data_IF_684708517027
#
_entry.id   IF_684708517027
#
_cell.length_a   1.000
_cell.length_b   1.000
_cell.length_c   1.000
_cell.angle_alpha   90.00
_cell.angle_beta   90.00
_cell.angle_gamma   90.00
#
_symmetry.space_group_name_H-M   'P 1'
#
loop_
_entity.id
_entity.type
_entity.pdbx_description
1 polymer ?
#
# COMPACT_ATOMS: atom_id res chain seq x y z
N UNK A 1 -14.34 -14.68 14.89
CA UNK A 1 -13.34 -14.85 13.60
C UNK A 1 -13.64 -15.78 13.20
N UNK A 2 -12.76 -17.17 13.54
CA UNK A 2 -12.18 -18.60 12.52
C UNK A 2 -13.86 -18.57 11.98
N UNK A 3 -14.93 -18.63 12.34
CA UNK A 3 -16.11 -19.04 11.18
C UNK A 3 -16.27 -17.84 10.20
N UNK A 4 -15.87 -16.94 10.34
CA UNK A 4 -15.81 -15.37 9.41
C UNK A 4 -14.65 -15.67 8.48
N UNK A 5 -13.78 -15.96 8.70
CA UNK A 5 -12.59 -16.61 7.78
C UNK A 5 -13.14 -18.27 6.83
N UNK A 6 -13.93 -18.45 7.74
CA UNK A 6 -14.40 -19.56 6.85
C UNK A 6 -15.35 -19.45 5.61
N UNK A 7 -16.20 -18.51 6.10
CA UNK A 7 -16.93 -17.67 5.20
C UNK A 7 -16.54 -17.18 3.93
N UNK A 8 -15.64 -16.50 4.60
CA UNK A 8 -15.31 -15.50 3.31
C UNK A 8 -14.07 -16.36 2.52
N UNK A 9 -13.51 -17.84 3.01
CA UNK A 9 -13.22 -18.96 1.94
C UNK A 9 -14.13 -19.52 1.05
N UNK A 10 -15.52 -19.20 1.08
CA UNK A 10 -16.73 -20.12 0.39
C UNK A 10 -17.08 -19.48 -0.78
N UNK A 11 -16.57 -17.57 -0.13
CA UNK A 11 -17.04 -17.06 -1.10
C UNK A 11 -16.97 -16.59 -2.17
N UNK A 12 -17.65 -15.71 -3.53
CA UNK A 12 -16.94 -15.44 -4.88
C UNK A 12 -15.68 -14.45 -4.95
N UNK A 13 -15.33 -13.60 -3.76
CA UNK A 13 -14.90 -12.51 -3.88
C UNK A 13 -13.14 -13.54 -2.66
N UNK A 14 -13.13 -14.58 -2.67
CA UNK A 14 -12.00 -15.26 -1.78
C UNK A 14 -10.85 -14.41 -1.87
N UNK A 15 -10.41 -14.75 -2.81
CA UNK A 15 -9.24 -14.53 -2.79
C UNK A 15 -8.79 -13.02 -3.07
N UNK A 16 -9.63 -12.25 -3.26
CA UNK A 16 -9.70 -10.34 -3.10
C UNK A 16 -10.05 -10.16 -2.23
N UNK A 17 -10.81 -10.87 -1.12
CA UNK A 17 -11.01 -10.46 0.52
C UNK A 17 -9.47 -11.23 1.07
N UNK A 18 -9.24 -12.18 0.95
CA UNK A 18 -7.71 -12.53 1.23
C UNK A 18 -6.76 -11.60 1.05
N UNK A 19 -6.27 -11.02 0.05
CA UNK A 19 -5.25 -10.07 -0.82
C UNK A 19 -5.87 -9.20 0.16
N UNK A 20 -6.71 -8.12 0.26
CA UNK A 20 -7.50 -6.92 1.23
C UNK A 20 -6.87 -7.53 2.73
N UNK A 21 -7.21 -8.46 3.24
CA UNK A 21 -6.93 -8.87 4.68
C UNK A 21 -5.76 -8.64 4.82
N UNK A 22 -4.96 -9.48 3.96
CA UNK A 22 -3.47 -9.84 4.04
C UNK A 22 -2.66 -8.90 4.17
N UNK A 23 -3.25 -7.59 3.09
CA UNK A 23 -2.64 -6.29 2.86
C UNK A 23 -2.85 -5.64 4.25
N UNK A 24 -3.92 -5.37 4.58
CA UNK A 24 -4.33 -4.97 5.71
C UNK A 24 -3.48 -5.54 7.54
N UNK A 25 -3.68 -6.49 7.32
CA UNK A 25 -2.73 -6.90 8.35
C UNK A 25 -1.00 -6.41 8.58
N UNK A 26 -0.67 -5.64 7.38
CA UNK A 26 0.81 -5.68 7.76
C UNK A 26 1.16 -3.52 7.18
N UNK A 27 0.30 -3.51 6.58
CA UNK A 27 0.38 -1.90 6.66
C UNK A 27 0.20 -1.24 8.03
N UNK A 28 1.27 -0.40 8.04
CA UNK A 28 1.76 0.78 8.91
C UNK A 28 0.26 1.11 9.52
N UNK A 29 -0.65 2.07 8.75
CA UNK A 29 -1.87 2.89 9.53
C UNK A 29 -2.56 2.16 8.35
N UNK A 30 -3.96 2.72 8.38
CA UNK A 30 -5.38 2.63 8.08
C UNK A 30 -4.98 3.50 6.34
N UNK A 31 -5.42 2.95 5.10
CA UNK A 31 -4.71 3.17 4.16
C UNK A 31 -6.36 3.48 3.08
N UNK A 32 -5.96 4.29 2.34
CA UNK A 32 -7.09 4.53 1.75
C UNK A 32 -7.93 3.63 0.18
N UNK A 33 -8.80 3.81 -0.46
CA UNK A 33 -9.23 3.28 -1.47
C UNK A 33 -8.48 3.26 -2.79
N UNK A 34 -7.31 4.46 -2.91
CA UNK A 34 -6.81 4.79 -3.99
C UNK A 34 -5.24 3.91 -3.51
N UNK A 35 -5.07 4.26 -2.48
CA UNK A 35 -3.52 3.28 -2.06
C UNK A 35 -3.82 2.05 -1.79
N UNK A 36 -5.14 1.39 -1.69
CA UNK A 36 -5.44 -0.38 -1.84
C UNK A 36 -5.18 -0.41 -3.03
N UNK A 37 -5.47 0.25 -4.23
CA UNK A 37 -5.55 -0.20 -5.64
C UNK A 37 -4.44 0.05 -5.97
N UNK A 38 -3.62 0.63 -5.50
CA UNK A 38 -2.10 0.59 -6.27
C UNK A 38 -1.19 -0.54 -5.00
N UNK A 39 -1.56 -0.51 -4.20
CA UNK A 39 -0.71 -1.78 -3.60
C UNK A 39 -1.23 -3.43 -3.67
N UNK A 40 -2.48 -3.48 -4.81
CA UNK A 40 -2.90 -4.66 -4.81
C UNK A 40 -3.41 -4.82 -6.26
N UNK A 41 -2.60 -5.96 -6.96
CA UNK A 41 -2.86 -5.65 -8.42
C UNK A 41 -4.30 -6.15 -8.84
N UNK A 42 -5.11 -7.38 -8.09
CA UNK A 42 -6.00 -7.55 -8.62
C UNK A 42 -7.26 -7.11 -8.09
N UNK A 43 -6.91 -5.43 -7.69
CA UNK A 43 -7.82 -4.60 -7.29
C UNK A 43 -8.27 -3.30 -8.41
N UNK A 44 -6.77 -3.28 -8.98
CA UNK A 44 -6.68 -1.87 -9.99
C UNK A 44 -7.83 -1.81 -10.82
N UNK A 45 -8.52 -2.78 -12.00
CA UNK A 45 -9.08 -2.26 -12.32
C UNK A 45 -10.48 -2.15 -12.02
N UNK A 46 -10.65 -2.30 -10.79
CA UNK A 46 -12.29 -2.73 -10.34
C UNK A 46 -12.47 -0.88 -10.33
N UNK A 47 -13.50 -0.59 -10.52
CA UNK A 47 -13.99 0.57 -10.06
C UNK A 47 -14.42 1.06 -8.80
N UNK A 48 -15.01 1.95 -8.12
CA UNK A 48 -14.83 1.88 -6.50
C UNK A 48 -16.12 1.49 -6.02
N UNK A 49 -17.20 1.24 -6.45
CA UNK A 49 -18.55 0.17 -6.15
C UNK A 49 -18.47 -1.34 -6.11
N UNK A 50 -17.41 -1.75 -7.05
CA UNK A 50 -17.07 -3.33 -7.00
C UNK A 50 -16.06 -3.55 -5.70
N UNK A 51 -15.31 -2.09 -5.18
CA UNK A 51 -14.00 -2.03 -4.22
C UNK A 51 -15.15 -2.19 -3.00
N UNK A 52 -15.94 -1.40 -2.85
CA UNK A 52 -16.34 -1.25 -1.70
C UNK A 52 -17.18 -2.54 -1.24
N UNK A 53 -18.13 -2.87 -2.39
CA UNK A 53 -18.66 -4.71 -2.15
C UNK A 53 -17.46 -5.50 -1.59
N UNK A 54 -16.39 -5.92 -1.95
CA UNK A 54 -15.60 -6.55 -2.02
C UNK A 54 -14.93 -6.47 -0.27
N UNK A 55 -14.93 -5.18 -0.43
CA UNK A 55 -14.57 -4.83 1.49
C UNK A 55 -15.70 -4.93 2.09
N UNK A 56 -16.70 -4.55 1.78
CA UNK A 56 -18.02 -5.36 2.73
C UNK A 56 -18.48 -6.75 2.84
N UNK A 57 -17.37 -7.69 1.70
CA UNK A 57 -17.79 -8.98 1.62
C UNK A 57 -16.22 -9.68 2.17
N UNK A 58 -15.21 -8.94 2.92
CA UNK A 58 -14.25 -9.12 3.91
C UNK A 58 -15.02 -9.63 5.19
N UNK A 59 -15.64 -9.93 5.56
CA UNK A 59 -16.39 -10.28 6.74
C UNK A 59 -16.29 -8.59 7.62
N UNK A 60 -16.46 -8.97 8.91
CA UNK A 60 -16.77 -7.50 10.24
C UNK A 60 -15.22 -7.35 10.57
N UNK A 61 -14.51 -7.97 9.70
CA UNK A 61 -12.93 -7.72 10.11
C UNK A 61 -12.57 -6.72 9.50
N UNK A 62 -13.09 -5.64 8.36
CA UNK A 62 -13.25 -4.49 8.16
C UNK A 62 -14.30 -3.54 7.88
N UNK A 63 -14.00 -2.05 7.88
CA UNK A 63 -14.51 -1.16 7.90
C UNK A 63 -14.45 0.37 7.06
N UNK A 64 -14.88 0.32 6.17
CA UNK A 64 -14.70 1.73 5.58
C UNK A 64 -15.39 3.17 6.04
N UNK A 65 -14.53 3.89 6.17
CA UNK A 65 -15.29 5.32 6.74
C UNK A 65 -14.34 6.41 5.97
N UNK A 66 -14.95 6.88 5.24
CA UNK A 66 -14.93 8.50 4.25
C UNK A 66 -13.49 7.88 3.00
N UNK A 67 -13.71 6.67 2.78
CA UNK A 67 -13.05 6.19 1.29
C UNK A 67 -11.64 5.72 2.62
N UNK A 68 -11.28 5.22 3.76
CA UNK A 68 -10.27 4.83 4.56
C UNK A 68 -10.38 3.45 5.00
N UNK A 69 -9.45 2.26 4.75
CA UNK A 69 -9.94 1.06 5.01
C UNK A 69 -9.21 0.80 7.29
N UNK A 70 -10.48 0.68 7.51
CA UNK A 70 -9.88 0.23 9.08
C UNK A 70 -10.15 -1.28 9.38
N UNK A 71 -9.31 -1.89 10.38
CA UNK A 71 -9.88 -3.25 11.31
C UNK A 71 -10.90 -2.21 12.37
N UNK A 72 -12.15 -3.69 12.00
CA UNK A 72 -13.08 -3.15 12.83
C UNK A 72 -12.81 -3.59 14.97
N UNK A 73 -11.61 -3.65 15.17
CA UNK A 73 -10.86 -4.16 16.03
C UNK A 73 -9.86 -4.06 15.91
N UNK A 74 -8.21 -3.97 16.28
CA UNK A 74 -7.18 -4.76 16.69
C UNK A 74 -6.96 -5.85 16.98
N UNK A 75 -7.83 -6.61 17.73
CA UNK A 75 -7.79 -8.08 18.20
C UNK A 75 -8.25 -8.98 16.78
N UNK A 76 -8.89 -8.38 16.09
CA UNK A 76 -8.98 -8.71 14.53
C UNK A 76 -7.82 -8.84 13.80
N UNK A 77 -6.95 -8.01 13.51
CA UNK A 77 -5.54 -7.78 12.93
C UNK A 77 -4.91 -9.05 14.07
N UNK A 78 -4.98 -9.16 14.92
CA UNK A 78 -4.14 -9.96 15.60
C UNK A 78 -4.27 -11.02 15.55
N UNK A 79 -5.74 -11.82 15.48
CA UNK A 79 -6.29 -13.04 15.40
C UNK A 79 -5.84 -13.34 13.38
N UNK A 80 -5.94 -12.47 12.23
CA UNK A 80 -5.23 -12.86 11.31
C UNK A 80 -3.82 -13.09 11.00
N UNK A 81 -3.26 -12.35 11.90
CA UNK A 81 -1.62 -12.58 11.78
C UNK A 81 -0.97 -13.83 12.56
N UNK A 82 -1.98 -14.23 13.67
CA UNK A 82 -1.56 -14.81 14.81
C UNK A 82 -2.53 -16.63 14.21
N UNK A 83 -3.52 -16.65 14.58
CA UNK A 83 -4.84 -17.77 14.29
C UNK A 83 -5.23 -18.24 13.19
N UNK A 84 -5.10 -17.18 11.89
CA UNK A 84 -5.45 -17.76 10.60
C UNK A 84 -4.12 -16.84 9.79
N UNK A 85 -3.11 -17.39 9.90
CA UNK A 85 -1.61 -16.91 8.73
C UNK A 85 -1.83 -17.70 8.03
N UNK A 86 -1.87 -19.10 8.03
CA UNK A 86 -1.81 -19.44 7.53
C UNK A 86 -3.09 -19.65 5.63
N UNK A 87 -3.65 -19.00 6.29
CA UNK A 87 -4.93 -19.11 5.37
C UNK A 87 -5.17 -17.70 4.60
N UNK A 88 -4.33 -16.49 5.42
CA UNK A 88 -4.53 -15.03 4.70
C UNK A 88 -3.01 -14.90 4.45
N UNK A 89 -2.01 -15.40 5.03
CA UNK A 89 -0.43 -14.83 5.17
C UNK A 89 0.09 -16.53 4.69
N UNK A 90 -0.08 -17.04 3.29
CA UNK A 90 0.44 -18.68 3.38
C UNK A 90 1.80 -18.39 3.33
N UNK A 91 2.39 -17.02 2.35
CA UNK A 91 3.84 -16.93 2.56
C UNK A 91 4.62 -16.12 3.57
N UNK A 92 3.68 -16.03 4.83
CA UNK A 92 4.12 -15.00 5.67
C UNK A 92 3.90 -13.99 5.75
N UNK A 93 4.13 -12.89 6.96
CA UNK A 93 4.22 -12.05 7.01
C UNK A 93 4.98 -11.21 5.81
N UNK A 94 6.58 -11.78 5.91
CA UNK A 94 7.43 -10.88 5.43
C UNK A 94 7.54 -10.96 4.10
N UNK A 95 6.87 -12.00 3.37
CA UNK A 95 6.83 -12.15 1.97
C UNK A 95 5.46 -10.78 1.56
N UNK A 96 4.82 -10.76 2.47
CA UNK A 96 3.40 -9.81 2.09
C UNK A 96 3.85 -8.25 2.12
N UNK A 97 5.14 -8.07 3.06
CA UNK A 97 5.96 -6.85 3.04
C UNK A 97 6.58 -6.74 1.79
N UNK A 98 7.42 -7.24 1.47
CA UNK A 98 7.94 -7.63 -0.03
C UNK A 98 6.91 -7.70 -1.06
N UNK A 99 6.13 -8.04 -1.11
CA UNK A 99 5.33 -7.89 -1.99
C UNK A 99 4.64 -6.37 -2.21
N UNK A 100 3.70 -5.59 -0.96
CA UNK A 100 4.33 -4.14 -0.72
C UNK A 100 4.91 -3.62 -1.50
N UNK A 101 5.92 -3.63 -1.14
CA UNK A 101 7.70 -2.97 -1.50
C UNK A 101 7.55 -2.88 -3.05
N UNK A 102 7.51 -3.76 -3.62
CA UNK A 102 7.44 -4.04 -4.86
C UNK A 102 6.52 -3.54 -5.89
N UNK A 103 4.95 -4.00 -5.19
CA UNK A 103 4.60 -2.75 -5.68
C UNK A 103 4.57 -1.38 -5.70
N UNK A 104 4.94 -1.13 -4.93
CA UNK A 104 5.29 0.50 -4.24
C UNK A 104 6.41 1.07 -5.56
N UNK A 105 7.22 0.46 -5.51
CA UNK A 105 8.42 0.65 -6.60
C UNK A 105 7.61 0.44 -8.36
N UNK A 106 6.63 -0.22 -8.55
CA UNK A 106 5.51 -0.20 -9.54
C UNK A 106 4.86 0.82 -9.61
N UNK A 107 4.57 1.15 -8.87
CA UNK A 107 3.52 2.55 -8.45
C UNK A 107 4.40 3.88 -8.94
N UNK A 108 5.44 3.95 -8.69
CA UNK A 108 6.37 4.52 -8.30
C UNK A 108 6.75 4.93 -9.93
N UNK A 109 7.03 4.38 -10.10
CA UNK A 109 7.66 4.37 -11.78
C UNK A 109 6.62 4.74 -12.95
N UNK A 110 5.13 4.17 -12.41
CA UNK A 110 4.07 5.10 -13.34
C UNK A 110 4.01 6.40 -12.80
N UNK A 111 3.80 6.63 -11.66
CA UNK A 111 3.44 8.32 -11.14
C UNK A 111 4.03 9.24 -10.68
N UNK A 112 5.74 8.89 -10.40
CA UNK A 112 6.34 9.91 -9.95
C UNK A 112 7.18 10.45 -10.87
N UNK A 113 7.24 11.84 -11.29
CA UNK A 113 7.42 12.57 -12.26
C UNK A 113 7.57 13.91 -11.55
N UNK A 114 8.53 14.63 -12.63
CA UNK A 114 9.12 15.73 -12.04
C UNK A 114 7.98 16.65 -12.44
N UNK A 115 7.87 17.84 -10.99
CA UNK A 115 6.75 18.95 -11.13
C UNK A 115 5.42 18.16 -11.19
N UNK A 116 5.26 17.15 -10.13
CA UNK A 116 3.91 16.49 -10.27
C UNK A 116 2.87 17.21 -9.72
N UNK A 117 2.70 18.51 -9.54
CA UNK A 117 1.70 19.51 -8.76
C UNK A 117 1.96 20.58 -9.81
N UNK A 118 2.76 20.72 -10.74
CA UNK A 118 2.71 21.42 -11.90
C UNK A 118 3.07 23.11 -10.91
N UNK A 119 4.11 23.22 -10.11
CA UNK A 119 4.47 24.50 -9.47
C UNK A 119 5.26 25.29 -10.52
N UNK A 120 5.85 25.07 -11.52
CA UNK A 120 6.48 25.45 -12.59
C UNK A 120 7.75 26.22 -12.01
N UNK A 121 7.94 26.42 -10.97
CA UNK A 121 9.48 26.54 -10.31
C UNK A 121 9.91 26.17 -9.25
N UNK A 122 11.44 25.59 -8.87
CA UNK A 122 12.03 24.97 -8.00
C UNK A 122 11.62 25.49 -6.75
N UNK A 123 11.83 25.47 -5.39
CA UNK A 123 11.62 26.63 -4.35
C UNK A 123 11.00 26.81 -3.83
N UNK A 124 9.43 26.63 -4.65
CA UNK A 124 7.61 26.61 -4.37
C UNK A 124 7.60 26.39 -2.93
N UNK A 125 7.21 27.65 -1.91
CA UNK A 125 7.17 27.73 -0.34
C UNK A 125 6.09 26.45 -0.67
N UNK A 126 6.32 25.92 0.64
CA UNK A 126 5.62 24.51 0.84
C UNK A 126 4.33 24.40 1.74
N UNK A 127 4.23 26.00 2.59
CA UNK A 127 3.14 26.00 3.38
C UNK A 127 2.31 26.70 2.46
N UNK A 128 2.42 27.43 1.34
CA UNK A 128 1.69 27.93 0.46
C UNK A 128 0.88 26.66 -0.69
N UNK A 129 1.68 25.39 -1.09
CA UNK A 129 0.62 24.17 -1.50
C UNK A 129 -0.60 23.53 -0.83
N UNK A 130 -1.24 23.77 -2.27
CA UNK A 130 -2.41 22.88 -1.70
C UNK A 130 -2.89 21.25 -2.69
N UNK A 131 -3.02 20.37 -2.26
CA UNK A 131 -2.81 19.10 -3.18
C UNK A 131 -4.08 19.57 -4.97
N UNK A 132 -3.95 19.06 -5.40
CA UNK A 132 -5.06 19.92 -6.86
C UNK A 132 -6.07 18.45 -6.49
N UNK A 133 -6.88 18.96 -7.69
CA UNK A 133 -8.29 18.25 -7.75
C UNK A 133 -8.39 17.50 -8.83
N UNK A 134 -8.29 16.00 -9.62
CA UNK A 134 -7.11 15.36 -8.68
C UNK A 134 -6.08 15.41 -7.91
N UNK A 135 -5.49 14.19 -6.84
CA UNK A 135 -4.46 14.62 -6.38
C UNK A 135 -3.98 13.26 -6.84
N UNK A 136 -2.70 13.84 -7.85
CA UNK A 136 -1.97 12.50 -8.45
C UNK A 136 -1.06 12.07 -7.72
N UNK A 137 -0.99 12.39 -6.50
CA UNK A 137 -0.35 11.45 -5.35
C UNK A 137 -1.33 10.73 -4.09
N UNK A 138 -2.34 10.75 -4.72
CA UNK A 138 -3.44 9.76 -3.74
C UNK A 138 -3.02 8.47 -3.91
N UNK A 139 -2.83 7.79 -5.03
CA UNK A 139 -2.77 6.20 -4.85
C UNK A 139 -1.12 5.38 -4.16
N UNK A 140 -0.38 6.62 -3.95
CA UNK A 140 1.17 6.42 -3.92
C UNK A 140 1.54 7.03 -2.73
N UNK A 141 0.51 7.33 -1.89
CA UNK A 141 0.91 8.80 -0.65
C UNK A 141 1.26 7.82 0.28
N UNK A 142 0.88 6.43 1.00
CA UNK A 142 1.11 5.29 1.68
C UNK A 142 2.61 5.02 1.10
N UNK A 143 2.45 4.49 -0.04
CA UNK A 143 3.72 4.20 -0.38
C UNK A 143 5.10 4.78 -0.29
N UNK A 144 4.99 6.40 -0.94
CA UNK A 144 6.03 7.10 -0.24
C UNK A 144 6.87 7.65 0.83
N UNK A 145 5.84 7.03 1.98
CA UNK A 145 6.20 6.83 3.57
C UNK A 145 7.07 5.95 3.71
N UNK A 146 6.13 4.55 3.41
CA UNK A 146 6.59 3.42 3.63
C UNK A 146 7.14 2.07 3.25
N UNK A 147 7.76 2.59 1.85
CA UNK A 147 8.37 1.35 0.85
C UNK A 147 9.57 0.67 1.66
N UNK A 148 10.47 1.41 2.35
CA UNK A 148 11.63 1.71 2.85
C UNK A 148 11.08 0.49 4.19
N UNK A 149 10.45 0.90 5.09
CA UNK A 149 10.02 -0.14 5.96
C UNK A 149 9.50 -1.53 5.86
N UNK A 150 8.66 -1.44 4.60
CA UNK A 150 8.34 -2.70 3.86
C UNK A 150 9.91 -3.17 3.60
N UNK A 151 10.53 -2.78 3.00
CA UNK A 151 11.62 -3.77 2.75
C UNK A 151 12.82 -4.21 3.73
N UNK A 152 12.51 -3.56 4.66
CA UNK A 152 13.36 -3.56 6.15
C UNK A 152 12.52 -5.08 6.31
N UNK A 153 11.33 -5.36 6.31
CA UNK A 153 10.55 -6.20 6.96
C UNK A 153 10.64 -6.89 5.92
N UNK A 154 10.59 -7.43 4.59
CA UNK A 154 11.13 -8.21 4.05
C UNK A 154 11.95 -9.35 4.32
N UNK A 155 11.49 -10.30 4.19
CA UNK A 155 12.85 -11.68 3.47
C UNK A 155 14.29 -11.60 3.25
N UNK A 156 14.96 -11.58 4.16
CA UNK A 156 16.18 -11.22 4.04
C UNK A 156 17.07 -11.87 2.23
N UNK A 157 16.54 -13.21 1.72
CA UNK A 157 16.79 -13.73 0.91
C UNK A 157 16.46 -12.67 -0.55
N UNK A 158 15.50 -12.28 -0.36
CA UNK A 158 14.75 -11.57 -1.29
C UNK A 158 15.40 -10.05 -1.68
N UNK A 159 15.90 -9.39 -0.13
CA UNK A 159 16.49 -8.32 -0.24
C UNK A 159 18.19 -8.26 -0.72
N UNK A 160 18.51 -9.53 -0.88
CA UNK A 160 19.86 -9.43 -1.13
C UNK A 160 20.03 -9.31 -2.38
N UNK A 161 18.78 -9.30 -3.70
CA UNK A 161 19.05 -10.00 -5.09
C UNK A 161 18.35 -8.20 -5.59
N UNK A 162 17.22 -7.48 -4.50
CA UNK A 162 17.23 -6.24 -4.58
C UNK A 162 17.86 -5.17 -4.46
N UNK A 163 18.93 -5.00 -3.88
CA UNK A 163 19.76 -3.97 -3.09
C UNK A 163 21.00 -4.38 -3.79
N UNK A 164 21.44 -5.49 -5.03
CA UNK A 164 22.25 -5.17 -5.91
C UNK A 164 22.87 -4.03 -6.64
N UNK A 165 23.58 -3.86 -7.31
CA UNK A 165 23.92 -2.90 -8.45
C UNK A 165 23.27 -3.40 -9.15
N UNK A 166 22.33 -2.70 -10.27
CA UNK A 166 21.85 -2.82 -11.04
C UNK A 166 20.30 -3.47 -10.80
N UNK A 167 19.99 -3.72 -9.49
CA UNK A 167 18.72 -4.01 -8.49
C UNK A 167 17.51 -3.00 -8.80
N UNK A 168 16.57 -3.44 -8.42
CA UNK A 168 15.27 -2.81 -8.53
C UNK A 168 15.65 -1.52 -7.70
N UNK A 169 16.18 -1.30 -6.39
CA UNK A 169 16.17 -0.33 -5.50
C UNK A 169 17.80 0.57 -6.27
N UNK A 170 18.44 0.38 -6.82
CA UNK A 170 19.80 0.96 -7.07
C UNK A 170 18.43 1.67 -8.55
N UNK A 171 18.08 1.00 -9.77
CA UNK A 171 17.22 1.67 -11.08
C UNK A 171 16.30 2.65 -10.35
N UNK A 172 15.64 2.58 -9.57
CA UNK A 172 14.53 3.24 -8.58
C UNK A 172 15.07 4.90 -8.40
N UNK A 173 16.43 4.38 -7.25
CA UNK A 173 17.21 5.57 -6.74
C UNK A 173 17.68 6.30 -8.27
N UNK A 174 18.51 5.95 -8.73
CA UNK A 174 19.09 6.39 -10.20
C UNK A 174 18.04 7.49 -10.83
N UNK A 175 16.67 7.05 -11.09
CA UNK A 175 15.66 7.48 -12.18
C UNK A 175 14.58 8.37 -11.69
N UNK A 176 13.98 7.85 -10.33
CA UNK A 176 13.42 8.26 -9.66
C UNK A 176 13.24 9.25 -8.50
N UNK A 177 14.64 9.20 -7.72
CA UNK A 177 14.75 9.54 -6.01
C UNK A 177 14.43 11.13 -6.29
N UNK A 178 14.78 11.39 -7.04
CA UNK A 178 14.78 13.10 -6.68
C UNK A 178 12.82 13.51 -6.52
N UNK A 179 11.56 12.77 -7.49
CA UNK A 179 10.83 12.74 -7.56
C UNK A 179 10.24 12.59 -6.36
N UNK A 180 10.65 10.65 -5.73
CA UNK A 180 9.99 10.84 -4.24
C UNK A 180 10.14 11.95 -3.70
N UNK A 181 11.95 12.65 -3.50
CA UNK A 181 11.66 13.61 -2.14
C UNK A 181 10.80 14.68 -2.59
N UNK A 182 10.30 14.97 -3.99
CA UNK A 182 9.78 16.09 -4.17
C UNK A 182 8.49 15.89 -3.37
N UNK A 183 8.17 14.68 -4.13
CA UNK A 183 6.51 13.70 -3.69
C UNK A 183 6.39 13.96 -1.76
N UNK A 184 7.32 13.22 -0.81
CA UNK A 184 7.69 13.40 0.31
C UNK A 184 7.44 14.78 0.82
N UNK A 185 7.94 15.72 0.00
CA UNK A 185 7.90 17.11 0.51
C UNK A 185 6.37 17.61 0.09
N UNK A 186 6.02 17.41 -0.66
CA UNK A 186 4.12 18.13 -1.28
C UNK A 186 3.62 17.03 -0.06
N UNK A 187 3.96 15.89 0.15
CA UNK A 187 3.17 15.13 1.44
C UNK A 187 3.13 15.59 2.73
N UNK A 188 4.41 16.75 3.28
CA UNK A 188 4.74 16.85 4.55
C UNK A 188 5.37 15.94 5.23
N UNK A 189 5.51 14.32 4.61
CA UNK A 189 5.87 13.67 5.27
C UNK A 189 7.92 13.53 5.07
N UNK A 190 8.69 14.16 4.94
CA UNK A 190 10.33 14.18 4.71
C UNK A 190 11.04 13.62 6.07
N UNK A 191 10.18 13.78 7.05
CA UNK A 191 10.56 13.03 8.27
C UNK A 191 10.37 12.12 8.27
N UNK A 192 9.22 11.12 8.15
CA UNK A 192 9.04 9.86 8.22
C UNK A 192 9.65 8.86 6.66
N UNK A 193 9.38 9.32 6.02
CA UNK A 193 9.94 8.45 4.63
C UNK A 193 11.38 8.82 4.55
#
# INVERSE_FOLDING_TARGET
>A
YKRMVKHISDSKDADRCKEILALASVVYRPITLDELKALAQSLEVLDQDELEEIIGSCGSFLTLRNGIIYFVHQSAKDFLLSKASDQILPSGAAHQHHTIFSRSLAAFSQTLERDVYELGFPGFPIDQVSPPDPDPLASIRYSCVFWVDHLHDSDSTEINSILRDNGDVDGFIREKYLYWLESLSLLRSMSEG
#
